data_IF_125485891480
#
_entry.id   IF_125485891480
#
_cell.length_a   1.000
_cell.length_b   1.000
_cell.length_c   1.000
_cell.angle_alpha   90.00
_cell.angle_beta   90.00
_cell.angle_gamma   90.00
#
_symmetry.space_group_name_H-M   'P 1'
#
loop_
_entity.id
_entity.type
_entity.pdbx_description
1 polymer ?
#
# COMPACT_ATOMS: atom_id res chain seq x y z
N UNK A 1 31.12 -34.34 -1.13
CA UNK A 1 30.81 -33.15 -1.46
C UNK A 1 29.22 -33.15 -2.18
N UNK A 2 28.39 -32.20 -1.55
CA UNK A 2 27.17 -31.84 -1.56
C UNK A 2 27.12 -30.17 -1.82
N UNK A 3 27.25 -29.60 -3.19
CA UNK A 3 27.45 -28.60 -3.63
C UNK A 3 26.04 -27.18 -3.35
N UNK A 4 26.59 -26.68 -2.16
CA UNK A 4 25.99 -25.54 -1.66
C UNK A 4 25.47 -24.65 -3.20
N UNK A 5 24.42 -24.39 -3.56
CA UNK A 5 23.83 -23.65 -4.38
C UNK A 5 23.02 -22.58 -3.97
N UNK A 6 23.96 -21.40 -2.90
CA UNK A 6 24.02 -20.66 -2.72
C UNK A 6 24.28 -19.54 -4.18
N UNK A 7 23.72 -19.58 -4.88
CA UNK A 7 23.41 -18.54 -5.85
C UNK A 7 22.81 -17.11 -5.51
N UNK A 8 23.56 -16.49 -5.75
CA UNK A 8 23.48 -14.52 -6.19
C UNK A 8 21.99 -14.71 -4.93
N UNK A 9 21.74 -14.75 -4.10
CA UNK A 9 20.65 -13.19 -3.26
C UNK A 9 21.83 -12.37 -3.25
N UNK A 10 21.84 -11.38 -4.12
CA UNK A 10 22.57 -10.50 -4.41
C UNK A 10 21.59 -9.56 -2.87
N UNK A 11 22.16 -9.56 -2.00
CA UNK A 11 21.72 -8.40 -1.08
C UNK A 11 21.96 -7.20 -1.10
N UNK A 12 20.41 -6.63 -2.32
CA UNK A 12 20.13 -5.87 -1.51
C UNK A 12 19.01 -6.04 -0.99
N UNK A 13 19.62 -5.58 0.73
CA UNK A 13 18.63 -5.17 1.63
C UNK A 13 17.90 -3.75 0.93
N UNK A 14 16.79 -4.50 0.23
CA UNK A 14 15.50 -3.87 -0.15
C UNK A 14 14.53 -3.60 0.61
N UNK A 15 14.74 -2.38 1.44
CA UNK A 15 13.96 -1.77 2.40
C UNK A 15 12.96 -1.45 2.42
N UNK A 16 12.05 -2.17 2.91
CA UNK A 16 10.34 -2.21 2.80
C UNK A 16 10.21 -1.06 2.97
N UNK A 17 9.31 -0.39 1.79
CA UNK A 17 8.76 0.74 2.39
C UNK A 17 7.80 1.20 3.16
N UNK A 18 8.15 1.98 3.63
CA UNK A 18 7.64 2.42 5.41
C UNK A 18 6.37 3.77 4.99
N UNK A 19 5.37 3.57 5.86
CA UNK A 19 4.79 4.82 5.89
C UNK A 19 5.09 5.92 6.67
N UNK A 20 5.24 7.18 6.02
CA UNK A 20 5.66 8.49 6.62
C UNK A 20 4.62 9.13 7.00
N UNK A 21 3.48 8.67 6.14
CA UNK A 21 2.46 9.61 6.73
C UNK A 21 0.86 9.00 5.51
N UNK A 22 -0.12 9.18 5.94
CA UNK A 22 -1.49 9.31 5.10
C UNK A 22 -2.22 10.25 5.59
N UNK A 23 -2.65 11.09 4.53
CA UNK A 23 -3.98 11.94 4.64
C UNK A 23 -4.60 11.84 3.81
N UNK A 24 -5.88 12.87 3.37
CA UNK A 24 -6.83 12.96 2.76
C UNK A 24 -6.90 14.52 2.32
N UNK A 25 -7.40 14.39 1.17
CA UNK A 25 -7.76 15.71 0.55
C UNK A 25 -9.49 15.97 1.22
N UNK A 26 -9.60 17.34 0.64
CA UNK A 26 -11.00 17.71 0.83
C UNK A 26 -12.00 16.87 -0.23
N UNK A 27 -11.60 16.47 -1.32
CA UNK A 27 -12.32 15.44 -2.20
C UNK A 27 -12.29 13.70 -1.82
N UNK A 28 -12.00 13.57 -0.40
CA UNK A 28 -11.58 12.62 -0.19
C UNK A 28 -10.66 11.60 -1.14
N UNK A 29 -9.54 12.14 -1.70
CA UNK A 29 -8.17 11.06 -2.42
C UNK A 29 -7.12 11.03 -1.33
N UNK A 30 -6.64 9.70 -1.14
CA UNK A 30 -5.51 9.48 0.09
C UNK A 30 -4.26 10.07 -0.59
N UNK A 31 -3.71 10.85 -0.05
CA UNK A 31 -1.69 11.48 -0.08
C UNK A 31 -1.33 10.17 0.57
N UNK A 32 -0.63 9.10 0.06
CA UNK A 32 0.26 8.03 0.90
C UNK A 32 1.74 8.60 0.89
N UNK A 33 2.22 9.03 1.91
CA UNK A 33 3.78 8.89 2.00
C UNK A 33 4.68 8.25 2.32
N UNK A 34 5.37 7.33 1.19
CA UNK A 34 6.40 6.60 2.27
C UNK A 34 7.99 6.81 1.82
N UNK A 35 8.91 6.10 2.60
CA UNK A 35 9.93 6.41 2.39
C UNK A 35 10.42 6.64 0.62
N UNK A 36 9.69 5.49 0.14
CA UNK A 36 10.15 5.72 -1.57
C UNK A 36 9.50 6.89 -2.44
N UNK A 37 8.56 7.44 -1.45
CA UNK A 37 7.53 8.49 -2.52
C UNK A 37 6.61 8.70 -1.99
N UNK A 38 5.79 9.55 -2.79
CA UNK A 38 4.63 10.05 -2.39
C UNK A 38 3.33 10.37 -3.53
N UNK A 39 2.36 9.38 -2.86
CA UNK A 39 1.19 9.14 -4.27
C UNK A 39 -0.11 9.56 -3.76
N UNK A 40 -0.80 9.57 -4.83
CA UNK A 40 -2.28 10.37 -4.67
C UNK A 40 -3.07 9.03 -5.24
N UNK A 41 -4.28 8.45 -4.91
CA UNK A 41 -5.19 7.87 -5.25
C UNK A 41 -6.41 8.01 -5.04
N UNK A 42 -7.84 7.67 -5.59
CA UNK A 42 -8.55 7.28 -5.20
C UNK A 42 -8.83 6.57 -4.56
N UNK A 43 -9.35 6.21 -3.41
CA UNK A 43 -9.72 5.08 -1.88
C UNK A 43 -10.27 3.83 -2.94
N UNK A 44 -11.33 4.32 -3.50
CA UNK A 44 -12.23 3.20 -4.44
C UNK A 44 -11.64 2.15 -5.55
N UNK A 45 -10.09 2.80 -5.63
CA UNK A 45 -9.57 2.34 -6.71
C UNK A 45 -8.06 1.54 -6.16
N UNK A 46 -8.15 1.35 -4.75
CA UNK A 46 -6.94 0.70 -3.71
C UNK A 46 -7.55 -0.15 -2.87
N UNK A 47 -6.65 -1.11 -2.26
CA UNK A 47 -7.01 -1.58 -1.33
C UNK A 47 -5.71 -1.90 -0.52
N UNK A 48 -5.92 -3.01 0.76
CA UNK A 48 -4.65 -3.05 1.91
C UNK A 48 -5.27 -4.76 2.02
N UNK A 49 -4.10 -5.34 1.76
CA UNK A 49 -4.02 -6.92 2.19
C UNK A 49 -3.14 -7.31 3.22
N UNK A 50 -3.03 -8.28 3.78
CA UNK A 50 -2.11 -8.63 4.77
C UNK A 50 -1.98 -7.90 6.43
N UNK A 51 -2.62 -6.85 6.46
CA UNK A 51 -2.64 -6.44 7.72
C UNK A 51 -2.62 -6.81 9.18
N UNK A 52 -2.69 -8.11 9.13
CA UNK A 52 -1.89 -9.05 10.62
C UNK A 52 -0.41 -9.54 10.23
N UNK A 53 -0.14 -9.12 8.95
CA UNK A 53 1.13 -9.58 8.49
C UNK A 53 2.51 -8.73 8.95
N UNK A 54 3.42 -9.15 8.88
CA UNK A 54 4.80 -7.93 9.40
C UNK A 54 5.32 -7.77 8.10
N UNK A 55 4.26 -7.40 6.94
CA UNK A 55 4.31 -6.68 5.55
C UNK A 55 2.97 -6.73 4.76
N UNK A 56 2.23 -5.35 4.89
CA UNK A 56 1.14 -5.09 4.01
C UNK A 56 1.37 -4.78 3.14
N UNK A 57 0.07 -5.19 1.91
CA UNK A 57 0.19 -4.97 0.51
C UNK A 57 -0.54 -4.15 -0.02
N UNK A 58 0.02 -2.72 -0.50
CA UNK A 58 -1.09 -1.32 -0.95
C UNK A 58 -1.38 -2.19 -2.48
N UNK A 59 -2.42 -2.06 -2.48
CA UNK A 59 -2.76 -2.74 -4.18
C UNK A 59 -3.49 -0.88 -4.69
N UNK A 60 -3.37 -0.69 -5.94
CA UNK A 60 -4.13 0.05 -6.65
C UNK A 60 -4.38 -0.55 -7.78
N UNK A 61 -5.64 0.07 -8.24
CA UNK A 61 -6.04 -0.96 -9.99
C UNK A 61 -7.08 0.17 -10.49
N UNK A 62 -7.11 0.81 -11.59
CA UNK A 62 -7.80 1.22 -12.48
C UNK A 62 -8.02 0.66 -14.12
N UNK A 63 -9.04 1.05 -14.76
CA UNK A 63 -9.32 1.24 -15.80
C UNK A 63 -8.84 2.89 -16.55
N UNK A 64 -8.08 2.82 -17.01
CA UNK A 64 -7.98 4.48 -17.95
C UNK A 64 -8.93 4.77 -18.95
N UNK A 65 -9.02 5.99 -19.83
CA UNK A 65 -9.95 6.28 -20.99
C UNK A 65 -9.56 5.46 -22.16
N UNK A 66 -8.58 4.66 -22.06
CA UNK A 66 -8.40 3.90 -23.15
C UNK A 66 -8.95 2.34 -23.05
N UNK A 67 -9.35 2.23 -22.06
CA UNK A 67 -9.93 1.07 -21.53
C UNK A 67 -8.41 -0.19 -20.95
N UNK A 68 -7.41 0.58 -20.76
CA UNK A 68 -6.37 -0.24 -20.71
C UNK A 68 -6.26 0.11 -18.72
N UNK A 69 -5.87 -1.22 -18.26
CA UNK A 69 -5.38 -1.43 -17.02
C UNK A 69 -4.10 -0.57 -16.06
N UNK A 70 -4.22 0.19 -15.26
CA UNK A 70 -3.35 0.83 -14.70
C UNK A 70 -2.85 -0.04 -13.48
N UNK A 71 -1.73 -0.17 -12.99
CA UNK A 71 -2.00 -0.75 -11.38
C UNK A 71 -0.89 -0.43 -11.08
N UNK A 72 -0.50 -0.15 -9.52
CA UNK A 72 0.53 -0.32 -8.66
C UNK A 72 0.32 -0.89 -7.26
N UNK A 73 1.72 -1.76 -7.03
CA UNK A 73 1.39 -2.45 -6.20
C UNK A 73 3.01 -1.80 -4.64
N UNK A 74 2.46 -1.72 -3.72
CA UNK A 74 3.52 -1.20 -2.69
C UNK A 74 3.77 -2.14 -1.47
N UNK A 75 4.75 -3.04 -1.44
CA UNK A 75 4.96 -3.54 0.11
C UNK A 75 5.38 -2.70 1.11
N UNK A 76 4.38 -2.95 2.14
CA UNK A 76 4.80 -1.56 3.69
C UNK A 76 5.30 -2.60 4.38
N UNK A 77 6.29 -1.45 5.33
CA UNK A 77 6.71 -2.38 6.15
C UNK A 77 5.79 -2.40 7.75
N UNK A 78 5.32 -3.46 8.10
CA UNK A 78 4.24 -3.65 8.83
C UNK A 78 4.87 -4.64 10.37
N UNK A 79 5.79 -4.47 10.25
CA UNK A 79 6.69 -4.76 11.65
C UNK A 79 6.28 -4.09 12.90
N UNK A 80 6.64 -5.01 13.99
CA UNK A 80 6.21 -4.11 15.18
C UNK A 80 6.21 -3.01 15.21
N UNK A 81 7.22 -2.38 14.92
CA UNK A 81 7.37 -0.94 15.19
C UNK A 81 6.61 -0.13 14.70
N UNK A 82 6.16 -0.61 13.37
CA UNK A 82 5.29 0.38 12.57
C UNK A 82 3.74 0.09 12.54
N UNK A 83 3.26 -1.41 13.20
CA UNK A 83 2.39 -2.11 13.22
C UNK A 83 1.14 -1.26 13.96
N UNK A 84 0.90 -0.84 14.83
CA UNK A 84 0.25 0.05 15.56
C UNK A 84 -0.33 1.57 14.40
N UNK A 85 0.66 2.03 14.09
CA UNK A 85 0.09 3.45 12.88
C UNK A 85 -0.26 2.85 11.93
N UNK A 86 0.08 1.77 11.23
CA UNK A 86 -0.48 1.24 9.76
C UNK A 86 -1.92 0.76 10.24
N UNK A 87 -1.91 -0.19 11.18
CA UNK A 87 -3.45 -0.54 11.78
C UNK A 87 -4.43 0.97 11.49
N UNK A 88 -3.69 1.54 12.56
CA UNK A 88 -4.85 3.23 12.23
C UNK A 88 -5.01 3.86 11.05
N UNK A 89 -4.09 3.76 10.40
CA UNK A 89 -4.11 4.14 8.32
C UNK A 89 -5.53 3.14 7.88
N UNK A 90 -5.13 2.12 7.86
CA UNK A 90 -5.58 0.97 7.38
C UNK A 90 -7.56 0.99 8.01
N UNK A 91 -7.64 1.41 8.96
CA UNK A 91 -8.74 1.78 9.39
C UNK A 91 -9.29 3.07 9.15
N UNK A 92 -8.97 4.12 8.94
CA UNK A 92 -9.25 5.09 8.75
C UNK A 92 -9.37 5.06 7.19
N UNK A 93 -8.40 4.52 6.29
CA UNK A 93 -8.88 4.18 4.80
C UNK A 93 -10.16 3.20 4.39
N UNK A 94 -10.46 2.41 5.58
CA UNK A 94 -11.71 1.54 5.43
C UNK A 94 -13.30 2.33 5.53
N UNK A 95 -12.82 3.22 6.30
CA UNK A 95 -14.08 4.25 6.63
C UNK A 95 -14.10 5.07 5.27
N UNK A 96 -13.22 5.53 5.09
CA UNK A 96 -13.49 6.67 3.58
C UNK A 96 -13.68 5.87 2.54
N UNK A 97 -13.01 4.44 2.55
CA UNK A 97 -13.75 3.92 1.03
C UNK A 97 -14.66 3.82 1.19
N UNK A 98 -15.34 2.89 2.08
CA UNK A 98 -16.66 2.61 2.83
C UNK A 98 -17.54 4.02 2.25
N UNK A 99 -17.39 5.08 2.89
CA UNK A 99 -18.07 6.09 2.30
C UNK A 99 -18.32 6.30 0.68
N UNK A 100 -17.20 6.61 0.55
CA UNK A 100 -16.80 6.93 -1.42
C UNK A 100 -17.54 5.65 -2.19
N UNK A 101 -17.71 4.48 -1.74
CA UNK A 101 -18.26 3.25 -2.55
C UNK A 101 -19.99 3.62 -2.32
N UNK A 102 -20.42 4.07 -0.75
CA UNK A 102 -21.57 4.04 -0.67
C UNK A 102 -22.03 5.53 -1.35
N UNK A 103 -21.72 6.22 -1.88
CA UNK A 103 -22.25 7.75 -2.46
C UNK A 103 -22.30 7.34 -4.34
N UNK A 104 -21.46 6.47 -4.37
CA UNK A 104 -21.42 5.94 -6.09
C UNK A 104 -22.42 5.00 -6.21
N UNK A 105 -22.85 4.04 -5.27
CA UNK A 105 -24.08 2.83 -5.45
C UNK A 105 -25.34 3.67 -5.49
#
# INVERSE_FOLDING_TARGET
MKLFKFLNRQNIAITVPVINSACYTTDDFLILSTSVGQFTFDPVDCDFAGVDDDVILFLFARKNANNRVENFNLNLDNSLKNKSKNEEIVAKFLEIKKRKCSIKS
#
